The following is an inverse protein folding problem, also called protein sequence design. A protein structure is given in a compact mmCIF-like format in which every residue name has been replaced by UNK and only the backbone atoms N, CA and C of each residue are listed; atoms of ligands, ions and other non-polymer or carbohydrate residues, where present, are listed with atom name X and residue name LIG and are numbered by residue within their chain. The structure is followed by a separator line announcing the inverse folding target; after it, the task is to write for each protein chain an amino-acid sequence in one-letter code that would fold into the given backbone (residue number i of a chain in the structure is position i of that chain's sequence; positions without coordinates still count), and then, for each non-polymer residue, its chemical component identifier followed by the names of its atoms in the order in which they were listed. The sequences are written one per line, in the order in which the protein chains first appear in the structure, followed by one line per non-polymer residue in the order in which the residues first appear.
data_IF_861525511956
#
_entry.id   IF_861525511956
#
_cell.length_a   1.000
_cell.length_b   1.000
_cell.length_c   1.000
_cell.angle_alpha   90.00
_cell.angle_beta   90.00
_cell.angle_gamma   90.00
#
_symmetry.space_group_name_H-M   'P 1'
#
loop_
_entity.id
_entity.type
_entity.pdbx_description
1 polymer ?
#
# COMPACT_ATOMS: atom_id res chain seq x y z
N UNK A 1 -9.03 -6.41 10.58
CA UNK A 1 -7.13 -6.48 11.39
C UNK A 1 -7.35 -8.00 10.69
N UNK A 2 -5.97 -7.60 9.79
CA UNK A 2 -5.47 -8.67 8.99
C UNK A 2 -3.89 -9.16 10.48
N UNK A 3 -4.40 -9.49 10.75
CA UNK A 3 -3.27 -10.73 12.02
C UNK A 3 -2.34 -11.91 10.80
N UNK A 4 -1.63 -11.14 10.10
CA UNK A 4 -0.55 -11.90 9.34
C UNK A 4 0.49 -12.89 10.58
N UNK A 5 -0.65 -14.07 10.30
CA UNK A 5 0.02 -15.32 11.38
C UNK A 5 0.94 -15.84 10.36
N UNK A 6 1.93 -16.15 11.28
CA UNK A 6 3.16 -16.71 10.75
C UNK A 6 2.70 -18.30 11.11
N UNK A 7 2.91 -18.44 10.17
CA UNK A 7 3.04 -19.99 10.11
C UNK A 7 4.11 -20.76 10.53
N UNK A 8 4.76 -21.03 11.64
CA UNK A 8 6.26 -21.57 12.23
C UNK A 8 6.18 -22.65 12.16
N UNK A 9 5.70 -24.04 12.01
CA UNK A 9 6.34 -25.36 11.89
C UNK A 9 7.50 -25.71 11.66
N UNK A 10 7.62 -25.07 9.65
CA UNK A 10 8.41 -25.92 9.14
C UNK A 10 9.50 -25.00 8.18
N UNK A 11 9.14 -23.53 9.02
CA UNK A 11 10.33 -22.38 8.86
C UNK A 11 11.72 -22.40 9.76
N UNK A 12 11.39 -22.65 10.76
CA UNK A 12 12.28 -23.10 11.71
C UNK A 12 13.48 -23.98 11.55
N UNK A 13 13.89 -24.37 9.98
CA UNK A 13 15.09 -25.07 9.71
C UNK A 13 15.41 -24.42 8.30
N UNK A 14 14.78 -23.30 8.52
CA UNK A 14 15.46 -22.41 7.29
C UNK A 14 16.63 -21.45 7.87
N UNK A 15 16.60 -21.88 9.08
CA UNK A 15 17.99 -20.77 9.71
C UNK A 15 19.23 -21.36 9.68
N UNK A 16 19.39 -22.57 9.49
CA UNK A 16 20.48 -23.74 8.91
C UNK A 16 20.73 -23.42 7.61
N UNK A 17 20.16 -22.49 6.42
CA UNK A 17 20.74 -23.01 5.29
C UNK A 17 20.82 -21.63 4.57
N UNK A 18 21.51 -20.84 5.45
CA UNK A 18 22.79 -19.49 5.06
C UNK A 18 24.20 -19.79 4.67
N UNK A 19 24.30 -21.33 4.17
CA UNK A 19 25.64 -22.24 4.01
C UNK A 19 24.86 -23.09 2.74
N UNK A 20 24.70 -22.59 1.56
CA UNK A 20 24.98 -22.84 -0.10
C UNK A 20 23.96 -22.57 -0.85
N UNK A 21 24.20 -22.01 -1.69
CA UNK A 21 23.92 -21.85 -2.93
C UNK A 21 23.00 -20.10 -3.77
N UNK A 22 24.08 -19.29 -3.37
CA UNK A 22 24.08 -18.39 -4.62
C UNK A 22 25.13 -17.71 -4.70
N UNK A 23 25.88 -18.50 -5.53
CA UNK A 23 27.20 -18.03 -6.16
C UNK A 23 27.50 -18.55 -7.52
N UNK A 24 27.11 -17.67 -8.32
CA UNK A 24 27.76 -17.44 -9.74
C UNK A 24 27.46 -15.90 -10.13
N UNK A 25 28.66 -15.30 -9.56
CA UNK A 25 29.03 -13.84 -10.26
C UNK A 25 29.39 -13.27 -8.78
N UNK A 26 30.91 -13.06 -8.66
CA UNK A 26 32.03 -12.70 -8.54
C UNK A 26 31.91 -11.53 -7.10
N UNK A 27 31.55 -11.88 -6.05
CA UNK A 27 32.08 -11.41 -5.05
C UNK A 27 32.54 -12.58 -3.76
N UNK A 28 33.79 -12.19 -3.47
CA UNK A 28 34.33 -12.92 -1.98
C UNK A 28 33.83 -13.07 -0.85
N UNK A 29 33.30 -14.84 -0.61
CA UNK A 29 32.88 -15.07 0.58
C UNK A 29 33.77 -14.55 1.81
N UNK A 30 35.00 -14.02 1.82
CA UNK A 30 35.91 -13.36 2.89
C UNK A 30 35.23 -11.80 2.98
N UNK A 31 34.47 -11.26 2.81
CA UNK A 31 34.19 -10.21 3.00
C UNK A 31 33.10 -9.83 4.17
N UNK A 32 32.57 -10.75 4.29
CA UNK A 32 30.97 -11.26 4.84
C UNK A 32 31.18 -11.57 6.02
N UNK A 33 32.24 -12.50 5.97
CA UNK A 33 32.88 -13.53 7.94
C UNK A 33 33.56 -11.63 8.64
N UNK A 34 34.13 -11.30 7.79
CA UNK A 34 34.67 -9.86 8.57
C UNK A 34 33.84 -9.14 9.12
N UNK A 35 32.91 -8.87 8.90
CA UNK A 35 31.93 -7.86 8.95
C UNK A 35 31.03 -8.86 10.58
N UNK A 36 30.86 -9.95 10.58
CA UNK A 36 30.04 -10.68 11.67
C UNK A 36 31.18 -10.44 12.75
N UNK A 37 32.73 -10.77 12.55
CA UNK A 37 33.61 -11.45 13.59
C UNK A 37 34.12 -9.96 14.04
N UNK A 38 33.37 -8.93 13.53
CA UNK A 38 33.79 -7.17 14.40
C UNK A 38 32.63 -7.20 15.58
N UNK A 39 31.68 -7.79 15.39
CA UNK A 39 30.30 -7.37 16.59
C UNK A 39 30.39 -8.17 17.31
N UNK A 40 31.29 -9.34 18.24
CA UNK A 40 31.23 -9.47 19.43
C UNK A 40 31.54 -8.74 20.38
N UNK A 41 30.58 -7.79 20.45
CA UNK A 41 30.13 -7.15 21.79
C UNK A 41 30.32 -8.22 23.10
N UNK A 42 31.54 -8.08 23.92
CA UNK A 42 31.17 -8.56 25.47
C UNK A 42 29.63 -8.51 26.23
N UNK A 43 28.89 -9.15 26.75
CA UNK A 43 27.90 -9.26 27.30
C UNK A 43 28.37 -8.81 28.46
N UNK A 44 28.87 -7.69 28.79
CA UNK A 44 28.55 -7.05 30.50
C UNK A 44 27.44 -5.92 30.60
N UNK A 45 26.30 -6.47 30.91
CA UNK A 45 25.22 -5.91 31.40
C UNK A 45 25.31 -4.96 32.49
N UNK A 46 25.91 -4.15 32.37
CA UNK A 46 25.82 -3.06 34.38
C UNK A 46 24.94 -2.84 33.88
N UNK A 47 24.12 -2.32 35.07
CA UNK A 47 22.58 -1.67 35.44
C UNK A 47 22.96 -0.19 35.65
N UNK A 48 24.16 0.50 35.31
CA UNK A 48 25.17 2.11 35.87
C UNK A 48 25.14 2.68 34.66
N UNK A 49 24.54 2.38 33.58
CA UNK A 49 24.58 3.14 32.33
C UNK A 49 23.74 4.22 31.55
N UNK A 50 22.67 4.10 32.38
CA UNK A 50 21.27 4.91 31.83
C UNK A 50 21.02 6.27 31.64
N UNK A 51 22.24 6.77 32.37
CA UNK A 51 22.43 8.71 32.37
C UNK A 51 23.41 9.51 31.08
N UNK A 52 23.64 8.66 30.28
CA UNK A 52 24.09 9.37 29.07
C UNK A 52 23.28 9.40 27.76
N UNK A 53 22.80 8.42 27.65
CA UNK A 53 22.01 7.53 26.42
C UNK A 53 20.95 8.37 25.62
N UNK A 54 20.68 9.21 24.75
CA UNK A 54 20.25 9.51 23.57
C UNK A 54 18.37 8.73 23.88
N UNK A 55 17.30 9.16 24.52
CA UNK A 55 16.35 8.17 23.88
C UNK A 55 15.93 8.70 22.25
N UNK A 56 15.28 7.49 21.83
CA UNK A 56 14.91 7.32 20.56
C UNK A 56 13.71 6.18 20.30
N UNK A 57 13.24 6.54 19.26
CA UNK A 57 12.36 5.79 18.75
C UNK A 57 12.33 5.53 17.55
N UNK A 58 12.89 3.74 17.66
CA UNK A 58 13.01 3.09 16.04
C UNK A 58 11.69 2.32 15.67
N UNK A 59 11.23 2.88 14.61
CA UNK A 59 10.20 2.21 13.64
C UNK A 59 10.83 0.95 12.66
N UNK A 60 10.47 0.12 13.39
CA UNK A 60 11.09 -1.30 12.23
C UNK A 60 10.26 -2.44 11.85
N UNK A 61 10.19 -2.19 10.63
CA UNK A 61 9.37 -2.94 9.93
C UNK A 61 9.73 -4.71 10.00
N UNK A 62 8.44 -5.18 9.69
CA UNK A 62 8.43 -6.88 10.06
C UNK A 62 7.76 -7.65 9.24
N UNK A 63 8.81 -8.84 8.83
CA UNK A 63 8.66 -9.60 7.85
C UNK A 63 6.95 -9.53 7.47
N UNK A 64 6.49 -9.68 6.33
CA UNK A 64 5.25 -9.98 6.03
C UNK A 64 4.84 -11.28 5.40
N UNK A 65 5.77 -11.88 5.39
CA UNK A 65 5.39 -13.53 5.35
C UNK A 65 6.42 -14.38 5.83
N UNK A 66 7.86 -13.75 5.23
CA UNK A 66 9.13 -14.72 5.56
C UNK A 66 9.98 -14.01 6.44
N UNK A 67 10.08 -15.09 7.25
CA UNK A 67 11.37 -14.66 8.01
C UNK A 67 12.37 -13.74 7.89
N UNK A 68 13.22 -14.14 6.62
CA UNK A 68 14.40 -14.00 5.66
C UNK A 68 14.52 -12.67 5.49
N UNK A 69 12.89 -11.55 5.22
CA UNK A 69 13.15 -10.45 4.90
C UNK A 69 13.32 -9.51 6.07
N UNK A 70 13.60 -9.91 7.08
CA UNK A 70 14.04 -8.56 8.01
C UNK A 70 15.22 -8.52 7.75
N UNK A 71 15.23 -6.81 8.23
CA UNK A 71 16.60 -6.24 7.76
C UNK A 71 17.90 -6.10 8.48
N UNK A 72 18.82 -6.51 8.58
CA UNK A 72 20.13 -6.27 9.93
C UNK A 72 19.81 -5.21 10.94
N UNK A 73 19.50 -3.77 10.23
CA UNK A 73 19.32 -2.84 11.12
C UNK A 73 18.04 -3.27 12.10
N UNK A 74 16.64 -3.55 11.38
CA UNK A 74 15.64 -3.76 12.26
C UNK A 74 16.11 -4.75 13.21
N UNK A 75 16.98 -5.97 13.28
CA UNK A 75 17.49 -6.82 14.15
C UNK A 75 18.26 -6.04 15.02
N UNK A 76 19.16 -5.09 14.70
CA UNK A 76 20.16 -4.33 15.81
C UNK A 76 19.32 -3.40 16.30
N UNK A 77 18.26 -2.83 15.84
CA UNK A 77 17.37 -1.59 16.56
C UNK A 77 16.50 -2.11 17.44
N UNK A 78 15.81 -3.82 17.77
CA UNK A 78 15.02 -4.36 18.21
C UNK A 78 15.99 -4.57 19.92
N UNK A 79 17.67 -5.15 19.00
CA UNK A 79 18.23 -5.44 20.78
C UNK A 79 18.66 -4.53 21.01
N UNK A 80 18.63 -3.39 20.37
CA UNK A 80 19.18 -1.86 21.16
C UNK A 80 18.17 -1.05 22.05
N UNK A 81 16.61 -1.37 21.81
CA UNK A 81 15.57 -0.74 22.60
C UNK A 81 15.52 -1.40 23.73
N UNK A 82 15.08 -0.83 24.74
CA UNK A 82 15.21 -1.40 25.84
C UNK A 82 13.50 -1.60 26.24
N UNK A 83 12.75 -1.33 25.29
CA UNK A 83 11.56 -2.25 25.55
C UNK A 83 10.86 -1.84 23.76
N UNK A 84 10.04 -3.00 23.39
CA UNK A 84 9.34 -3.38 21.96
C UNK A 84 7.82 -2.70 22.42
N UNK A 85 7.19 -1.88 21.75
CA UNK A 85 5.93 -1.81 21.55
C UNK A 85 5.17 -2.23 20.36
N UNK A 86 4.12 -2.95 20.47
CA UNK A 86 3.68 -3.58 19.30
C UNK A 86 1.97 -3.68 19.25
N UNK A 87 1.81 -3.96 17.96
CA UNK A 87 0.15 -3.64 18.03
C UNK A 87 -0.60 -4.98 18.50
N UNK A 88 0.46 -6.18 18.40
CA UNK A 88 -0.02 -7.54 18.94
C UNK A 88 1.25 -7.98 20.10
N UNK A 89 0.95 -8.12 20.80
CA UNK A 89 2.44 -8.58 21.70
C UNK A 89 3.32 -10.00 21.57
N UNK A 90 1.75 -11.01 21.01
CA UNK A 90 1.43 -12.40 20.76
C UNK A 90 2.46 -12.68 19.32
N UNK A 91 2.07 -11.78 18.58
CA UNK A 91 2.53 -11.75 17.41
C UNK A 91 4.32 -11.36 17.01
N UNK A 92 4.34 -10.14 17.67
CA UNK A 92 5.73 -9.60 18.12
C UNK A 92 6.28 -10.70 18.90
N UNK A 93 6.26 -11.03 20.09
CA UNK A 93 6.82 -12.17 20.74
C UNK A 93 7.19 -13.21 19.94
N UNK A 94 6.50 -13.77 19.41
CA UNK A 94 6.56 -14.62 17.98
C UNK A 94 8.33 -14.58 17.47
N UNK A 95 7.87 -13.22 16.69
CA UNK A 95 9.01 -12.72 16.28
C UNK A 95 10.04 -12.76 16.87
N UNK A 96 9.82 -12.38 17.99
CA UNK A 96 11.70 -11.88 18.79
C UNK A 96 12.17 -12.98 19.32
N UNK A 97 10.98 -14.60 19.26
CA UNK A 97 11.57 -15.73 20.04
C UNK A 97 12.53 -16.60 18.70
N UNK A 98 11.69 -16.37 17.70
CA UNK A 98 12.16 -16.74 16.49
C UNK A 98 13.55 -16.11 16.21
N UNK A 99 14.36 -14.89 16.40
CA UNK A 99 15.31 -14.48 16.13
C UNK A 99 16.66 -14.14 17.53
N UNK A 100 15.77 -14.91 18.32
CA UNK A 100 16.34 -15.21 19.54
C UNK A 100 16.81 -13.87 20.13
N UNK A 101 15.96 -13.12 20.34
CA UNK A 101 15.57 -11.63 21.00
C UNK A 101 14.91 -11.65 22.19
N UNK A 102 15.74 -11.54 23.39
CA UNK A 102 14.46 -11.23 24.37
C UNK A 102 14.41 -10.04 24.51
N UNK A 103 13.42 -9.09 24.86
CA UNK A 103 12.53 -7.81 25.13
C UNK A 103 11.38 -7.82 25.93
N UNK A 104 11.12 -6.95 26.44
CA UNK A 104 9.97 -6.36 27.15
C UNK A 104 8.93 -6.01 26.10
N UNK A 105 8.32 -6.54 26.44
CA UNK A 105 6.98 -6.11 25.27
C UNK A 105 5.49 -5.13 25.87
N UNK A 106 5.50 -4.28 25.03
CA UNK A 106 4.32 -3.37 25.60
C UNK A 106 3.34 -3.53 24.59
N UNK A 107 1.70 -4.05 24.75
CA UNK A 107 0.72 -3.60 23.62
C UNK A 107 0.88 -2.31 23.31
N UNK A 108 0.53 -1.48 22.21
CA UNK A 108 0.49 -0.16 21.77
C UNK A 108 -0.75 -0.81 20.34
N UNK A 109 -1.66 -0.62 20.38
CA UNK A 109 -3.05 -1.00 19.12
C UNK A 109 -3.60 0.62 19.43
N UNK A 110 -4.42 -0.01 18.05
CA UNK A 110 -5.31 1.18 17.11
C UNK A 110 -6.11 1.80 18.28
N UNK A 111 -6.73 0.65 19.51
CA UNK A 111 -7.30 1.50 20.37
C UNK A 111 -6.69 2.50 21.97
N UNK A 112 -5.57 1.64 22.01
CA UNK A 112 -4.80 1.93 22.88
C UNK A 112 -3.91 3.49 22.20
N UNK A 113 -3.11 2.87 20.96
CA UNK A 113 -1.88 4.26 20.95
C UNK A 113 -2.59 5.78 21.06
N UNK A 114 -4.17 6.36 20.78
CA UNK A 114 -4.56 7.54 20.96
C UNK A 114 -4.31 8.30 22.51
N UNK A 115 -4.08 7.53 23.42
CA UNK A 115 -4.31 8.20 24.79
C UNK A 115 -2.80 7.85 24.90
N UNK A 116 -1.87 7.04 24.84
CA UNK A 116 -0.47 6.40 25.16
C UNK A 116 1.06 6.86 24.43
N UNK A 117 0.21 7.36 23.20
CA UNK A 117 1.34 7.91 22.47
C UNK A 117 2.23 8.72 23.05
N UNK A 118 1.58 9.89 23.52
CA UNK A 118 2.76 11.46 24.38
C UNK A 118 2.98 10.31 25.31
N UNK A 119 2.16 9.45 26.05
CA UNK A 119 3.19 8.87 27.27
C UNK A 119 4.33 8.20 27.34
N UNK A 120 4.02 7.10 26.25
CA UNK A 120 5.44 6.72 25.53
C UNK A 120 6.98 7.67 24.91
N UNK A 121 5.97 8.90 24.02
CA UNK A 121 6.82 9.97 23.83
C UNK A 121 7.52 10.81 25.16
N UNK A 122 6.97 10.95 25.83
CA UNK A 122 7.76 11.45 27.40
C UNK A 122 8.87 10.42 27.42
N UNK A 123 8.56 9.13 27.92
CA UNK A 123 9.79 8.23 28.01
C UNK A 123 10.61 8.32 27.26
N UNK A 124 10.43 8.10 26.04
CA UNK A 124 11.56 8.41 24.78
C UNK A 124 12.29 9.96 24.99
N UNK A 125 11.70 10.85 25.78
CA UNK A 125 12.51 12.49 25.72
C UNK A 125 13.26 12.09 27.00
N UNK A 126 12.67 10.90 28.07
CA UNK A 126 13.75 10.79 29.64
C UNK A 126 14.89 9.50 29.17
N UNK A 127 14.95 9.76 27.63
CA UNK A 127 16.36 8.56 27.84
C UNK A 127 15.68 7.09 27.66
N UNK A 128 15.03 6.90 27.34
CA UNK A 128 14.26 5.52 26.97
C UNK A 128 14.48 5.47 25.78
N UNK A 129 14.90 3.98 24.55
CA UNK A 129 15.48 3.72 23.29
C UNK A 129 13.84 2.45 23.79
N UNK A 130 12.69 3.13 22.63
CA UNK A 130 11.83 2.09 22.18
C UNK A 130 11.45 1.82 20.59
N UNK A 131 11.27 0.85 20.26
CA UNK A 131 11.13 0.07 19.20
C UNK A 131 9.78 0.24 18.83
N UNK A 132 9.16 0.25 18.09
CA UNK A 132 7.68 0.08 17.63
C UNK A 132 7.50 -1.02 16.60
N UNK A 133 6.76 -2.25 15.93
CA UNK A 133 6.50 -2.77 15.47
C UNK A 133 4.98 -2.80 15.23
N UNK A 134 4.43 -2.97 14.05
CA UNK A 134 3.14 -3.78 13.56
C UNK A 134 3.05 -5.45 13.56
N UNK A 135 2.18 -5.49 13.11
CA UNK A 135 2.25 -6.91 12.84
C UNK A 135 2.59 -7.64 12.00
N UNK A 136 2.94 -6.69 10.85
CA UNK A 136 3.45 -7.29 9.82
C UNK A 136 3.22 -5.78 8.53
N UNK A 137 4.95 -5.92 8.24
CA UNK A 137 5.17 -4.88 6.92
C UNK A 137 5.57 -3.74 7.69
N UNK A 138 5.45 -2.52 7.71
CA UNK A 138 6.21 -1.25 7.74
C UNK A 138 5.36 -0.54 8.63
N UNK A 139 5.58 -0.24 9.92
CA UNK A 139 4.69 0.28 10.97
C UNK A 139 4.30 2.04 10.49
N UNK A 140 2.87 2.31 10.43
CA UNK A 140 2.61 3.21 9.76
C UNK A 140 1.44 3.27 8.56
N UNK A 141 1.52 2.10 7.92
CA UNK A 141 1.62 1.82 6.70
C UNK A 141 -0.27 1.08 7.14
N UNK A 142 -0.82 1.84 6.95
CA UNK A 142 -2.10 0.88 7.17
C UNK A 142 -2.24 0.95 8.94
N UNK A 143 -1.91 1.35 9.55
CA UNK A 143 -1.92 0.51 11.08
C UNK A 143 -1.82 2.23 11.77
N UNK A 144 -2.20 2.22 13.39
CA UNK A 144 -1.76 3.43 13.86
C UNK A 144 -0.36 3.83 14.87
N UNK A 145 0.67 3.71 13.59
CA UNK A 145 2.00 4.42 13.99
C UNK A 145 2.51 5.33 14.38
N UNK A 146 1.66 6.02 12.72
CA UNK A 146 2.33 7.54 12.68
C UNK A 146 1.84 8.14 14.19
N UNK A 147 0.61 7.83 15.34
CA UNK A 147 0.83 8.80 15.87
C UNK A 147 1.69 8.79 16.90
N UNK A 148 2.56 7.37 17.08
CA UNK A 148 3.84 7.72 18.13
C UNK A 148 4.91 8.50 17.86
N UNK A 149 5.14 8.85 16.10
CA UNK A 149 6.00 8.88 15.12
C UNK A 149 5.77 10.27 15.68
N UNK A 150 4.53 11.14 15.41
CA UNK A 150 3.85 12.17 15.75
C UNK A 150 4.44 12.67 16.90
N UNK A 151 3.93 12.09 17.97
CA UNK A 151 4.11 12.92 19.33
C UNK A 151 5.63 12.73 19.55
N UNK A 152 6.51 11.89 19.40
CA UNK A 152 7.93 11.79 19.25
C UNK A 152 8.57 12.74 19.28
N UNK A 153 8.38 13.29 17.43
CA UNK A 153 8.83 13.87 16.42
C UNK A 153 8.52 15.90 17.59
N UNK A 154 6.89 16.19 18.16
CA UNK A 154 6.74 17.02 18.62
C UNK A 154 7.71 17.41 20.05
N UNK A 155 8.40 16.52 20.52
CA UNK A 155 8.98 16.77 21.42
C UNK A 155 10.38 16.96 21.36
N UNK A 156 10.43 16.86 19.77
CA UNK A 156 11.98 17.18 19.47
C UNK A 156 12.82 15.49 19.56
N UNK A 157 12.29 14.63 20.18
CA UNK A 157 13.08 13.49 20.08
C UNK A 157 13.47 12.58 18.61
N UNK A 158 14.16 11.82 18.69
CA UNK A 158 14.97 11.29 17.94
C UNK A 158 13.94 9.91 17.14
N UNK A 159 13.73 9.90 16.33
CA UNK A 159 12.84 9.33 15.04
C UNK A 159 13.78 8.56 13.99
N UNK A 160 13.99 7.29 14.31
CA UNK A 160 14.40 6.28 13.01
C UNK A 160 13.77 5.12 12.52
N UNK A 161 13.40 5.46 11.04
CA UNK A 161 12.37 4.78 10.12
C UNK A 161 13.26 4.05 9.33
N UNK A 162 13.21 2.71 10.01
CA UNK A 162 14.24 2.06 9.30
C UNK A 162 13.08 1.52 7.70
N UNK A 163 13.91 1.06 6.31
CA UNK A 163 13.64 0.45 5.40
C UNK A 163 13.32 -0.91 5.45
N UNK A 164 12.22 -1.57 4.89
CA UNK A 164 12.09 -2.93 5.21
C UNK A 164 10.80 -3.46 4.56
N UNK A 165 10.42 -4.59 4.39
CA UNK A 165 9.14 -5.27 3.65
C UNK A 165 7.83 -4.45 4.05
N UNK A 166 7.66 -4.73 2.72
CA UNK A 166 6.03 -3.76 2.64
C UNK A 166 5.36 -3.99 1.12
N UNK A 167 4.31 -4.74 1.83
CA UNK A 167 2.96 -5.91 1.01
C UNK A 167 2.83 -4.63 -0.13
N UNK A 168 2.68 -3.83 -0.03
CA UNK A 168 1.70 -2.70 -1.09
C UNK A 168 3.14 -2.37 -2.30
N UNK A 169 4.21 -2.29 -2.17
CA UNK A 169 4.83 -1.74 -2.96
C UNK A 169 5.93 -3.27 -3.23
N UNK A 170 6.01 -4.57 -2.16
CA UNK A 170 6.03 -5.72 -3.33
C UNK A 170 5.13 -6.27 -4.25
N UNK A 171 3.82 -6.19 -4.11
CA UNK A 171 2.84 -6.17 -5.36
C UNK A 171 2.84 -5.38 -6.38
N UNK A 172 3.13 -4.14 -6.28
CA UNK A 172 3.42 -3.09 -7.73
C UNK A 172 4.33 -3.86 -8.80
N UNK A 173 5.75 -4.58 -7.58
CA UNK A 173 6.60 -5.17 -8.87
C UNK A 173 6.28 -5.82 -8.96
N UNK A 174 6.24 -7.28 -8.27
CA UNK A 174 5.21 -8.54 -8.51
C UNK A 174 4.19 -8.27 -9.89
N UNK A 175 3.46 -7.34 -9.73
CA UNK A 175 2.35 -7.31 -10.52
C UNK A 175 2.88 -6.82 -11.77
N UNK A 176 4.15 -6.35 -12.27
CA UNK A 176 4.63 -6.29 -13.68
C UNK A 176 3.95 -5.08 -14.34
N UNK A 177 3.13 -4.21 -13.36
CA UNK A 177 2.31 -2.81 -13.74
C UNK A 177 3.87 -1.97 -14.50
N UNK A 178 2.97 -1.52 -15.74
CA UNK A 178 4.52 -0.43 -16.53
C UNK A 178 4.47 1.15 -15.92
N UNK A 179 3.05 1.35 -14.98
CA UNK A 179 2.78 2.61 -14.30
C UNK A 179 4.20 3.25 -13.71
N UNK A 180 4.41 4.58 -14.18
CA UNK A 180 5.59 5.31 -13.66
C UNK A 180 5.03 5.40 -12.02
N UNK A 181 4.08 5.63 -11.54
CA UNK A 181 3.47 5.97 -10.27
C UNK A 181 2.13 5.36 -10.23
N UNK A 182 1.91 5.06 -8.78
CA UNK A 182 0.98 4.25 -8.43
C UNK A 182 0.36 4.71 -6.64
N UNK A 183 -0.56 5.20 -6.77
CA UNK A 183 -1.47 5.85 -5.30
C UNK A 183 -1.59 4.02 -4.58
N UNK A 184 -1.08 4.08 -3.31
CA UNK A 184 -1.79 2.99 -2.00
C UNK A 184 -2.89 3.66 -1.53
N UNK A 185 -3.95 3.47 -1.74
CA UNK A 185 -5.09 3.61 -0.92
C UNK A 185 -5.93 3.03 0.21
N UNK A 186 -4.90 2.16 0.93
CA UNK A 186 -5.16 1.50 2.01
C UNK A 186 -6.28 0.17 1.49
N UNK A 187 -7.41 -0.58 2.35
CA UNK A 187 -7.92 -1.13 2.07
C UNK A 187 -9.37 -0.47 1.66
N UNK A 188 -9.54 -1.90 0.53
CA UNK A 188 -10.95 -1.41 0.16
C UNK A 188 -11.71 -1.24 0.86
N UNK A 189 -12.73 -0.01 0.60
CA UNK A 189 -14.35 0.03 1.63
C UNK A 189 -15.15 -1.08 1.37
N UNK A 190 -15.95 -1.20 2.31
CA UNK A 190 -16.76 -2.27 2.86
C UNK A 190 -18.02 -2.67 2.19
N UNK A 191 -18.37 -1.20 1.81
CA UNK A 191 -20.05 -1.18 0.96
C UNK A 191 -19.85 -1.25 -0.42
N UNK A 192 -20.83 -1.62 -0.87
CA UNK A 192 -20.28 -1.66 -2.37
C UNK A 192 -20.65 -0.52 -3.06
N UNK A 193 -21.52 -0.01 -2.92
CA UNK A 193 -21.80 1.75 -2.96
C UNK A 193 -20.35 2.35 -2.81
N UNK A 194 -19.82 2.33 -1.57
CA UNK A 194 -18.97 3.31 -1.41
C UNK A 194 -17.60 2.77 -2.16
N UNK A 195 -17.59 1.08 -2.89
CA UNK A 195 -16.42 0.85 -3.35
C UNK A 195 -16.61 1.51 -4.76
N UNK A 196 -17.74 1.15 -5.63
CA UNK A 196 -17.79 2.05 -6.69
C UNK A 196 -17.81 3.55 -6.88
N UNK A 197 -18.01 4.48 -5.81
CA UNK A 197 -17.86 6.04 -5.44
C UNK A 197 -16.32 6.47 -5.97
N UNK A 198 -15.47 5.39 -4.64
CA UNK A 198 -13.97 5.30 -4.12
C UNK A 198 -13.40 5.21 -5.75
N UNK A 199 -13.46 3.97 -6.66
CA UNK A 199 -13.07 3.92 -7.92
C UNK A 199 -13.67 4.74 -8.91
N UNK A 200 -14.42 5.22 -8.79
CA UNK A 200 -15.24 6.56 -9.78
C UNK A 200 -14.49 8.08 -9.14
N UNK A 201 -14.14 8.01 -8.14
CA UNK A 201 -13.16 9.67 -7.84
C UNK A 201 -11.66 9.27 -8.15
N UNK A 202 -11.24 7.91 -8.37
CA UNK A 202 -9.93 7.74 -8.99
C UNK A 202 -9.95 7.35 -10.19
N UNK A 203 -11.01 7.48 -11.08
CA UNK A 203 -11.06 7.21 -12.79
C UNK A 203 -10.02 8.14 -13.67
N UNK A 204 -9.83 9.56 -13.41
CA UNK A 204 -8.92 9.92 -13.95
C UNK A 204 -7.43 10.08 -13.33
N UNK A 205 -6.87 9.19 -12.61
CA UNK A 205 -6.24 9.14 -11.92
C UNK A 205 -5.12 7.94 -13.12
N UNK A 206 -3.83 9.07 -13.49
CA UNK A 206 -2.59 8.60 -14.28
C UNK A 206 -1.68 8.05 -13.54
N UNK A 207 -2.18 6.65 -12.97
CA UNK A 207 -1.43 5.90 -11.57
C UNK A 207 -1.70 4.61 -11.43
N UNK A 208 -1.13 3.32 -11.20
CA UNK A 208 -1.57 2.56 -10.53
C UNK A 208 -2.06 2.43 -9.22
N UNK A 209 -3.41 1.73 -9.28
CA UNK A 209 -4.07 1.99 -7.64
C UNK A 209 -4.14 0.65 -7.19
N UNK A 210 -3.57 0.86 -5.96
CA UNK A 210 -2.92 -0.56 -4.88
C UNK A 210 -3.78 -0.80 -3.61
N UNK A 211 -4.65 -2.06 -3.59
CA UNK A 211 -5.43 -2.00 -2.60
C UNK A 211 -5.10 -3.34 -1.37
N UNK A 212 -5.82 -2.70 -0.07
CA UNK A 212 -5.56 -4.42 0.16
C UNK A 212 -6.80 -4.59 0.48
N UNK A 213 -6.98 -6.49 0.39
CA UNK A 213 -8.44 -6.50 0.85
C UNK A 213 -8.11 -8.03 1.53
N UNK A 214 -9.58 -8.65 1.85
CA UNK A 214 -9.60 -9.85 2.30
C UNK A 214 -10.47 -10.78 1.44
N UNK A 215 -9.93 -11.96 2.14
CA UNK A 215 -10.25 -13.23 1.18
C UNK A 215 -11.49 -13.54 1.04
N UNK A 216 -12.69 -12.83 2.01
CA UNK A 216 -14.08 -13.25 1.87
C UNK A 216 -15.00 -12.12 0.94
N UNK A 217 -13.81 -10.64 0.85
CA UNK A 217 -14.63 -9.94 -0.09
C UNK A 217 -13.60 -9.83 -1.23
N UNK A 218 -12.73 -10.40 -1.94
CA UNK A 218 -11.89 -10.43 -3.27
C UNK A 218 -12.89 -10.49 -4.20
N UNK A 219 -14.12 -11.55 -4.01
CA UNK A 219 -14.64 -11.78 -5.33
C UNK A 219 -15.79 -10.37 -5.36
N UNK A 220 -16.19 -9.84 -4.58
CA UNK A 220 -17.17 -9.05 -4.80
C UNK A 220 -16.52 -7.49 -5.01
N UNK A 221 -15.40 -7.25 -4.68
CA UNK A 221 -14.55 -6.03 -4.79
C UNK A 221 -13.92 -6.06 -6.51
N UNK A 222 -13.17 -7.10 -7.08
CA UNK A 222 -13.28 -7.70 -8.49
C UNK A 222 -13.76 -7.18 -9.49
N UNK A 223 -15.42 -8.01 -8.40
CA UNK A 223 -17.26 -7.31 -9.34
C UNK A 223 -17.10 -5.72 -9.78
N UNK A 224 -16.79 -5.26 -8.51
CA UNK A 224 -16.92 -3.96 -8.81
C UNK A 224 -15.72 -3.12 -9.72
N UNK A 225 -14.80 -3.90 -9.72
CA UNK A 225 -13.61 -3.24 -10.20
C UNK A 225 -13.45 -3.80 -11.53
N UNK A 226 -14.41 -4.91 -12.43
CA UNK A 226 -14.51 -4.92 -13.43
C UNK A 226 -15.66 -3.79 -14.45
N UNK A 227 -16.95 -3.61 -13.41
CA UNK A 227 -17.61 -2.68 -13.60
C UNK A 227 -17.46 -1.48 -13.64
N UNK A 228 -16.33 -0.85 -12.59
CA UNK A 228 -16.01 0.48 -13.25
C UNK A 228 -14.52 0.86 -14.14
N UNK A 229 -13.96 -0.60 -13.82
CA UNK A 229 -12.60 -0.24 -15.16
C UNK A 229 -12.48 -1.52 -16.27
N UNK A 230 -13.27 -1.60 -16.75
CA UNK A 230 -13.39 -2.98 -17.55
C UNK A 230 -12.65 -3.54 -18.96
N UNK A 231 -11.55 -2.01 -18.99
CA UNK A 231 -10.37 -2.19 -20.04
C UNK A 231 -8.44 -2.16 -19.21
N UNK A 232 -8.86 -1.67 -17.51
CA UNK A 232 -7.59 -1.56 -17.01
C UNK A 232 -7.25 -3.60 -16.47
N UNK A 233 -5.80 -3.31 -16.74
CA UNK A 233 -5.31 -4.96 -16.38
C UNK A 233 -5.60 -4.78 -14.83
N UNK A 234 -6.06 -6.03 -13.57
CA UNK A 234 -5.63 -6.65 -12.64
C UNK A 234 -4.77 -7.06 -12.16
N UNK A 235 -4.17 -7.12 -11.31
CA UNK A 235 -3.01 -8.21 -10.51
C UNK A 235 -3.52 -8.61 -9.09
N UNK A 236 -3.86 -9.60 -8.64
CA UNK A 236 -4.15 -10.24 -7.24
C UNK A 236 -3.01 -10.77 -7.14
N UNK A 237 -2.62 -10.26 -5.74
CA UNK A 237 -1.11 -10.70 -4.98
C UNK A 237 -1.51 -11.23 -3.97
N UNK A 238 -1.64 -12.53 -3.79
CA UNK A 238 -1.71 -13.55 -2.68
C UNK A 238 -0.71 -14.17 -2.01
N UNK A 239 -0.71 -14.05 -0.78
CA UNK A 239 0.21 -14.90 0.03
C UNK A 239 2.00 -14.33 0.30
N UNK A 240 2.10 -12.97 -0.24
CA UNK A 240 3.44 -12.53 -1.15
C UNK A 240 4.56 -13.21 -0.06
N UNK A 241 5.48 -13.49 -0.51
CA UNK A 241 6.63 -13.95 0.43
C UNK A 241 6.40 -15.09 1.43
N UNK A 242 4.89 -15.85 1.46
CA UNK A 242 4.98 -17.34 1.74
C UNK A 242 5.02 -18.35 0.91
N UNK A 243 4.89 -19.69 1.28
CA UNK A 243 5.12 -20.96 0.54
C UNK A 243 3.28 -21.28 -0.31
N UNK A 244 2.89 -20.07 -0.19
CA UNK A 244 1.63 -20.36 -1.39
C UNK A 244 1.61 -18.97 -2.05
N UNK A 245 2.26 -18.36 -2.08
CA UNK A 245 2.61 -16.68 -2.92
C UNK A 245 2.16 -17.35 -4.18
N UNK A 246 1.10 -16.30 -4.94
CA UNK A 246 0.21 -16.27 -5.68
C UNK A 246 0.62 -14.98 -6.58
N UNK A 247 0.54 -14.46 -7.65
CA UNK A 247 0.34 -13.51 -8.80
C UNK A 247 -0.14 -13.32 -9.73
N UNK A 248 -2.15 -13.42 -9.81
CA UNK A 248 -2.53 -13.76 -10.53
C UNK A 248 -2.72 -12.57 -11.48
N UNK A 249 -2.59 -12.31 -12.82
CA UNK A 249 -2.96 -10.70 -13.34
C UNK A 249 -3.59 -11.07 -14.97
N UNK A 250 -4.19 -10.23 -15.12
CA UNK A 250 -5.35 -10.49 -16.32
C UNK A 250 -6.07 -8.77 -16.44
N UNK A 251 -7.15 -8.87 -17.18
CA UNK A 251 -8.31 -8.13 -17.99
C UNK A 251 -9.09 -8.24 -16.37
N UNK A 252 -9.42 -7.46 -15.72
CA UNK A 252 -10.47 -6.93 -15.06
C UNK A 252 -11.42 -8.04 -14.52
N UNK A 253 -12.25 -8.10 -15.90
CA UNK A 253 -13.54 -8.80 -16.08
C UNK A 253 -12.81 -10.46 -16.22
N UNK A 254 -11.94 -11.02 -16.88
CA UNK A 254 -11.08 -12.34 -16.43
C UNK A 254 -11.10 -12.48 -15.32
N UNK A 255 -10.16 -11.75 -14.90
CA UNK A 255 -9.72 -11.70 -13.08
C UNK A 255 -11.21 -12.12 -12.29
N UNK A 256 -12.20 -11.01 -12.30
CA UNK A 256 -12.77 -11.14 -11.87
C UNK A 256 -13.87 -12.33 -11.88
N UNK A 257 -14.17 -13.12 -12.90
CA UNK A 257 -14.90 -14.30 -13.06
C UNK A 257 -13.79 -15.27 -12.38
N UNK A 258 -12.75 -15.21 -12.44
CA UNK A 258 -12.04 -16.64 -11.73
C UNK A 258 -12.08 -16.25 -10.37
N UNK A 259 -11.68 -15.18 -9.93
CA UNK A 259 -11.91 -14.94 -8.49
C UNK A 259 -13.21 -15.52 -8.33
N UNK A 260 -14.70 -14.96 -8.19
CA UNK A 260 -15.56 -15.60 -8.07
C UNK A 260 -15.72 -17.01 -8.43
N UNK A 261 -15.24 -17.95 -9.53
CA UNK A 261 -15.62 -19.16 -9.30
C UNK A 261 -14.58 -19.96 -8.04
N UNK A 262 -13.19 -19.52 -7.94
CA UNK A 262 -12.59 -20.00 -7.17
C UNK A 262 -13.38 -19.23 -5.15
N UNK A 263 -14.05 -18.43 -5.47
CA UNK A 263 -14.59 -17.71 -4.23
C UNK A 263 -15.57 -19.38 -3.62
N UNK A 264 -16.55 -19.51 -4.59
CA UNK A 264 -17.76 -20.37 -4.46
C UNK A 264 -17.20 -21.85 -4.17
N UNK A 265 -15.88 -22.07 -4.66
CA UNK A 265 -15.19 -23.50 -4.31
C UNK A 265 -14.10 -23.07 -2.70
N UNK A 266 -14.52 -22.35 -2.11
CA UNK A 266 -13.68 -22.04 -0.90
C UNK A 266 -12.15 -21.73 -0.90
N UNK A 267 -11.78 -21.56 -2.52
CA UNK A 267 -9.93 -21.69 -2.39
C UNK A 267 -9.75 -20.26 -2.38
N UNK A 268 -10.35 -19.31 -2.15
CA UNK A 268 -9.36 -17.85 -1.50
C UNK A 268 -9.29 -17.42 -0.45
N UNK A 269 -8.30 -17.70 -0.03
CA UNK A 269 -7.38 -17.69 1.26
C UNK A 269 -6.28 -17.06 1.53
N UNK A 270 -5.94 -16.10 2.71
CA UNK A 270 -4.84 -15.67 2.82
C UNK A 270 -4.86 -13.90 2.77
N UNK A 271 -3.87 -13.26 2.51
CA UNK A 271 -3.58 -11.64 2.65
C UNK A 271 -3.67 -11.35 1.05
N UNK A 272 -4.47 -10.20 0.68
CA UNK A 272 -4.47 -9.96 -0.52
C UNK A 272 -4.35 -8.31 -0.41
N UNK A 273 -2.79 -8.42 -1.98
CA UNK A 273 -3.10 -6.78 -2.23
C UNK A 273 -3.50 -6.91 -3.66
N UNK A 274 -4.53 -6.01 -4.26
CA UNK A 274 -5.37 -5.72 -5.26
C UNK A 274 -4.16 -4.37 -6.06
N UNK A 275 -3.64 -4.82 -7.18
CA UNK A 275 -3.17 -3.85 -7.99
C UNK A 275 -4.11 -3.59 -9.71
N UNK A 276 -4.31 -2.53 -9.81
CA UNK A 276 -5.24 -1.72 -10.77
C UNK A 276 -4.30 -1.09 -11.24
N UNK A 277 -3.88 -1.49 -12.57
CA UNK A 277 -2.87 -0.64 -13.86
C UNK A 277 -4.14 0.99 -13.82
N UNK A 278 -3.13 1.93 -14.35
CA UNK A 278 -3.59 3.01 -14.22
C UNK A 278 -4.16 2.68 -15.40
N UNK A 279 -4.88 4.04 -16.44
CA UNK A 279 -5.57 4.02 -17.68
C UNK A 279 -4.86 3.42 -18.73
N UNK A 280 -5.53 3.31 -19.62
CA UNK A 280 -4.95 2.27 -21.12
C UNK A 280 -5.07 3.41 -21.92
N UNK A 281 -3.99 3.46 -23.24
CA UNK A 281 -4.22 4.41 -24.40
C UNK A 281 -5.77 4.43 -24.86
N UNK A 282 -6.27 2.95 -24.71
CA UNK A 282 -7.91 2.79 -25.39
C UNK A 282 -8.59 3.77 -24.67
N UNK A 283 -8.47 3.40 -22.91
CA UNK A 283 -9.71 4.03 -22.35
C UNK A 283 -9.39 5.56 -22.10
N UNK A 284 -8.58 6.02 -22.60
CA UNK A 284 -8.53 7.65 -22.68
C UNK A 284 -8.89 8.11 -24.29
N UNK A 285 -8.70 7.19 -24.95
CA UNK A 285 -9.27 7.43 -26.54
C UNK A 285 -11.01 7.46 -26.40
N UNK A 286 -11.17 6.04 -25.91
CA UNK A 286 -12.68 6.07 -25.38
C UNK A 286 -13.61 7.00 -24.50
N UNK A 287 -12.53 7.67 -23.36
CA UNK A 287 -13.16 8.52 -22.39
C UNK A 287 -13.26 9.97 -23.58
N UNK A 288 -11.96 10.33 -24.15
CA UNK A 288 -11.78 11.48 -25.15
C UNK A 288 -13.67 11.71 -25.87
N UNK A 289 -13.72 10.56 -26.63
CA UNK A 289 -14.46 10.29 -27.76
C UNK A 289 -15.88 9.91 -27.25
N UNK A 290 -16.11 9.97 -26.44
CA UNK A 290 -17.21 10.05 -25.13
C UNK A 290 -17.58 11.49 -24.87
N UNK A 291 -16.83 12.07 -24.13
CA UNK A 291 -16.41 13.19 -23.98
C UNK A 291 -17.01 14.11 -25.11
N UNK A 292 -16.26 14.43 -26.03
CA UNK A 292 -16.40 14.75 -27.41
C UNK A 292 -18.22 14.64 -28.01
N UNK A 293 -18.85 13.45 -27.85
CA UNK A 293 -20.21 12.85 -28.11
C UNK A 293 -20.97 13.78 -27.03
N UNK A 294 -20.92 13.54 -25.65
CA UNK A 294 -21.47 14.70 -24.78
C UNK A 294 -21.21 15.80 -24.96
N UNK A 295 -20.19 16.42 -25.61
CA UNK A 295 -20.53 17.87 -25.53
C UNK A 295 -21.01 18.23 -26.96
N UNK A 296 -21.33 17.47 -28.29
CA UNK A 296 -22.41 17.67 -29.13
C UNK A 296 -23.73 18.25 -28.89
N UNK A 297 -24.03 16.79 -27.90
CA UNK A 297 -25.83 17.19 -27.31
C UNK A 297 -25.59 18.05 -26.74
N UNK A 298 -24.68 18.53 -25.45
CA UNK A 298 -25.08 19.97 -25.05
C UNK A 298 -25.17 20.84 -25.65
N UNK A 299 -24.08 20.74 -26.76
CA UNK A 299 -24.21 22.18 -27.43
C UNK A 299 -25.22 22.38 -28.27
N UNK A 300 -25.96 21.24 -28.66
CA UNK A 300 -27.22 21.46 -29.30
C UNK A 300 -28.34 21.63 -28.34
N UNK A 301 -28.45 21.51 -27.34
CA UNK A 301 -29.13 22.03 -26.03
C UNK A 301 -29.05 23.27 -26.02
N UNK A 302 -27.62 23.62 -25.58
CA UNK A 302 -27.44 24.94 -25.36
C UNK A 302 -28.01 26.01 -26.25
N UNK A 303 -27.34 25.77 -27.79
CA UNK A 303 -27.92 26.25 -29.44
C UNK A 303 -29.76 26.27 -29.44
N UNK A 304 -30.38 25.64 -28.18
CA UNK A 304 -31.50 24.97 -29.02
C UNK A 304 -32.20 26.52 -27.94
N UNK A 305 -32.00 26.84 -26.81
CA UNK A 305 -32.16 27.31 -25.47
C UNK A 305 -31.96 28.75 -25.56
N UNK A 306 -31.13 29.26 -27.47
CA UNK A 306 -30.83 30.41 -27.54
C UNK A 306 -29.48 30.76 -27.07
N UNK A 307 -28.37 30.04 -26.73
CA UNK A 307 -27.25 30.94 -25.82
C UNK A 307 -26.44 31.14 -27.09
N UNK A 308 -25.22 32.03 -26.86
CA UNK A 308 -24.18 32.39 -27.72
C UNK A 308 -23.02 31.34 -28.25
N UNK A 309 -22.77 31.03 -29.04
CA UNK A 309 -21.78 30.51 -29.41
C UNK A 309 -20.42 30.69 -28.60
N UNK A 310 -19.97 31.48 -28.08
CA UNK A 310 -19.08 31.93 -27.24
C UNK A 310 -19.28 31.74 -26.04
N UNK A 311 -20.79 31.66 -25.29
CA UNK A 311 -20.61 31.16 -23.99
C UNK A 311 -20.72 29.21 -24.13
N UNK A 312 -21.72 28.94 -25.42
CA UNK A 312 -21.55 27.22 -25.44
C UNK A 312 -19.96 27.21 -25.46
N UNK A 313 -18.97 27.77 -26.39
CA UNK A 313 -17.59 27.50 -26.00
C UNK A 313 -17.07 27.15 -24.96
N UNK A 314 -17.59 28.64 -23.98
CA UNK A 314 -17.27 28.18 -22.46
C UNK A 314 -17.76 27.12 -21.51
N UNK A 315 -18.50 27.16 -21.99
CA UNK A 315 -19.63 26.22 -20.76
C UNK A 315 -19.09 24.37 -21.58
N UNK A 316 -18.73 23.87 -22.62
CA UNK A 316 -18.08 22.97 -23.41
C UNK A 316 -16.61 22.24 -22.92
N UNK A 317 -15.99 23.37 -23.02
CA UNK A 317 -14.64 23.54 -22.34
C UNK A 317 -14.67 23.11 -20.83
N UNK A 318 -15.05 24.17 -19.62
CA UNK A 318 -15.46 23.99 -18.71
C UNK A 318 -16.41 22.41 -17.90
N UNK A 319 -16.99 22.07 -18.77
CA UNK A 319 -18.33 20.92 -18.06
C UNK A 319 -17.49 19.67 -18.77
N UNK A 320 -16.62 19.60 -19.91
CA UNK A 320 -16.07 18.51 -20.37
C UNK A 320 -14.83 18.11 -20.67
N UNK A 321 -14.26 19.46 -20.73
CA UNK A 321 -12.42 19.31 -20.53
C UNK A 321 -12.13 19.08 -22.13
N UNK A 322 -12.88 18.89 -22.72
CA UNK A 322 -12.51 19.19 -24.59
C UNK A 322 -11.34 20.53 -24.98
N UNK A 323 -10.40 20.17 -26.08
CA UNK A 323 -9.94 21.03 -26.59
C UNK A 323 -10.78 22.55 -26.85
N UNK A 324 -9.99 23.61 -26.64
CA UNK A 324 -10.94 25.06 -26.90
C UNK A 324 -11.52 24.86 -28.67
N UNK A 325 -10.61 24.69 -29.16
CA UNK A 325 -11.11 24.61 -30.64
C UNK A 325 -12.11 23.48 -31.69
N UNK A 326 -12.17 22.18 -30.68
CA UNK A 326 -13.03 21.24 -30.66
C UNK A 326 -15.04 22.01 -29.69
N UNK A 327 -14.19 22.83 -28.84
CA UNK A 327 -15.20 23.11 -28.16
C UNK A 327 -16.02 24.20 -29.34
N UNK A 328 -15.12 25.20 -30.04
CA UNK A 328 -15.46 26.01 -30.80
C UNK A 328 -16.36 25.69 -31.95
N UNK A 329 -15.72 24.72 -32.63
CA UNK A 329 -16.30 24.00 -33.56
C UNK A 329 -17.92 23.45 -33.55
N UNK A 330 -17.61 22.35 -32.16
CA UNK A 330 -19.31 21.92 -31.77
C UNK A 330 -20.31 23.35 -31.63
N UNK A 331 -19.86 24.52 -30.78
CA UNK A 331 -20.48 25.62 -30.62
C UNK A 331 -21.05 26.40 -31.95
N UNK A 332 -19.92 26.18 -33.19
CA UNK A 332 -21.03 26.78 -34.25
C UNK A 332 -21.90 25.97 -34.86
N UNK A 333 -21.14 24.66 -34.92
CA UNK A 333 -22.42 23.46 -35.89
C UNK A 333 -23.71 23.47 -35.11
N UNK A 334 -23.67 24.11 -33.57
CA UNK A 334 -24.81 23.33 -32.95
C UNK A 334 -25.95 24.71 -33.35
N UNK A 335 -24.97 26.28 -33.39
CA UNK A 335 -26.13 27.13 -33.63
C UNK A 335 -26.52 27.01 -35.01
N UNK A 336 -26.08 26.48 -36.14
CA UNK A 336 -26.10 27.01 -37.57
C UNK A 336 -26.98 26.12 -37.71
N UNK A 337 -26.87 24.77 -37.04
CA UNK A 337 -28.06 23.94 -37.59
C UNK A 337 -29.37 24.33 -36.41
N UNK A 338 -29.18 25.13 -35.58
CA UNK A 338 -30.95 25.58 -34.83
C UNK A 338 -31.17 27.21 -36.09
N UNK A 339 -30.35 27.70 -36.07
CA UNK A 339 -30.31 28.57 -37.64
C UNK A 339 -31.38 28.38 -38.84
N UNK A 340 -30.47 27.12 -39.05
CA UNK A 340 -31.80 26.41 -40.44
C UNK A 340 -32.94 25.79 -40.24
N UNK A 341 -33.00 25.34 -38.60
CA UNK A 341 -34.26 24.94 -38.40
C UNK A 341 -35.89 25.92 -38.23
N UNK A 342 -34.91 27.37 -38.33
CA UNK A 342 -35.93 28.44 -38.19
C UNK A 342 -35.97 29.27 -39.40
N UNK A 343 -35.67 28.91 -40.39
CA UNK A 343 -35.21 29.43 -41.91
C UNK A 343 -36.86 28.61 -42.57
#
# INVERSE_FOLDING_TARGET
MISFQIKNEENAKGAAVFGGAFVDGAANAGDYEDVAAQTTCEDTASEHARGDREGKLYVCPTPIGNLGDITLRTLEALRDADVVCAEDTRVTGKLLAALGIEKRLERLDENTIGKRAEAVAQRIAAGERIAYCSDAGMPGVSDPGMRLVSATRELGCAVDVLPGPTAFATAFVASGCTDTSFMFVGFFPRKGAQRREALENLRDLQAALIFYESPNRLADALSVIASVFPLRKVTVCRELTKLHEEVYRGDAPAVAQEFAKRAQEGRVKGEIVIVIDGPSAEEGEQAASNAAAQAEDRAAELAAAGEKGKQITKTLVAEFGIPKNEAYRLALDAVAAVKAERS
#
